data_IF_051250914098
#
_entry.id   IF_051250914098
#
_cell.length_a   1.000
_cell.length_b   1.000
_cell.length_c   1.000
_cell.angle_alpha   90.00
_cell.angle_beta   90.00
_cell.angle_gamma   90.00
#
_symmetry.space_group_name_H-M   'P 1'
#
loop_
_entity.id
_entity.type
_entity.pdbx_description
1 polymer ?
#
# COMPACT_ATOMS: atom_id res chain seq x y z
N UNK A 1 -0.26 11.20 13.69
CA UNK A 1 -1.00 10.82 13.12
C UNK A 1 -2.58 10.68 14.33
N UNK A 2 -2.72 9.15 14.38
CA UNK A 2 -4.07 9.14 14.79
C UNK A 2 -4.05 9.46 16.42
N UNK A 3 -2.48 9.26 16.81
CA UNK A 3 -2.65 9.86 18.32
C UNK A 3 -2.45 10.82 18.19
N UNK A 4 -2.47 11.89 17.73
CA UNK A 4 -2.16 13.54 17.25
C UNK A 4 -3.30 13.75 17.17
N UNK A 5 -4.65 13.38 16.35
CA UNK A 5 -5.93 13.36 16.16
C UNK A 5 -6.34 13.05 17.42
N UNK A 6 -6.20 12.16 18.40
CA UNK A 6 -6.76 11.98 19.75
C UNK A 6 -6.32 12.93 20.95
N UNK A 7 -4.89 13.05 20.85
CA UNK A 7 -4.78 14.49 21.87
C UNK A 7 -5.29 15.64 21.26
N UNK A 8 -6.15 16.21 19.95
CA UNK A 8 -6.36 17.45 19.63
C UNK A 8 -7.71 17.80 20.24
N UNK A 9 -7.89 19.01 21.02
CA UNK A 9 -9.56 19.15 21.31
C UNK A 9 -10.33 19.87 19.88
N UNK A 10 -9.48 20.28 18.91
CA UNK A 10 -10.19 21.04 18.00
C UNK A 10 -10.08 20.23 16.25
N UNK A 11 -10.92 19.25 15.97
CA UNK A 11 -10.66 18.32 15.03
C UNK A 11 -10.67 18.45 13.43
N UNK A 12 -9.80 18.61 12.43
CA UNK A 12 -9.53 19.18 11.31
C UNK A 12 -10.24 18.26 10.69
N UNK A 13 -11.67 18.44 10.11
CA UNK A 13 -12.30 17.89 9.17
C UNK A 13 -11.40 16.93 8.04
N UNK A 14 -10.81 17.76 7.41
CA UNK A 14 -9.70 16.47 6.36
C UNK A 14 -8.84 16.01 7.48
N UNK A 15 -8.01 15.97 8.41
CA UNK A 15 -7.52 14.98 8.91
C UNK A 15 -8.26 14.13 9.23
N UNK A 16 -9.59 13.76 9.87
CA UNK A 16 -10.75 12.68 10.44
C UNK A 16 -10.53 12.20 8.95
N UNK A 17 -10.96 13.00 7.14
CA UNK A 17 -11.30 12.33 6.39
C UNK A 17 -10.20 11.32 6.20
N UNK A 18 -9.17 11.61 6.42
CA UNK A 18 -7.67 11.12 6.01
C UNK A 18 -7.63 10.13 6.52
N UNK A 19 -7.87 9.98 8.20
CA UNK A 19 -7.64 9.01 9.03
C UNK A 19 -8.89 7.64 8.33
N UNK A 20 -9.65 8.23 8.50
CA UNK A 20 -11.24 7.53 7.97
C UNK A 20 -11.04 6.35 6.25
N UNK A 21 -10.22 6.88 5.52
CA UNK A 21 -9.74 6.51 4.29
C UNK A 21 -8.46 5.22 4.95
N UNK A 22 -7.16 6.03 5.46
CA UNK A 22 -6.31 4.88 5.38
C UNK A 22 -7.06 3.90 7.09
N UNK A 23 -7.58 3.82 7.35
CA UNK A 23 -8.35 3.16 8.34
C UNK A 23 -8.82 1.91 7.62
N UNK A 24 -10.18 2.27 6.52
CA UNK A 24 -10.41 1.44 5.82
C UNK A 24 -9.50 0.58 4.42
N UNK A 25 -8.43 1.63 3.82
CA UNK A 25 -7.58 1.06 3.43
C UNK A 25 -6.61 -0.09 4.09
N UNK A 26 -6.37 -0.37 5.19
CA UNK A 26 -5.73 -0.65 6.25
C UNK A 26 -6.04 -2.17 6.62
N UNK A 27 -7.23 -1.73 7.28
CA UNK A 27 -8.39 -3.33 7.21
C UNK A 27 -8.24 -4.16 6.08
N UNK A 28 -9.04 -3.28 4.69
CA UNK A 28 -8.99 -4.46 3.16
C UNK A 28 -7.46 -4.89 3.08
N UNK A 29 -6.43 -4.01 3.50
CA UNK A 29 -5.16 -4.58 2.34
C UNK A 29 -4.58 -5.87 3.28
N UNK A 30 -4.79 -5.68 4.81
CA UNK A 30 -4.25 -6.77 6.15
C UNK A 30 -4.41 -7.62 6.09
N UNK A 31 -6.44 -7.99 5.82
CA UNK A 31 -6.69 -8.61 5.94
C UNK A 31 -6.93 -9.70 4.65
N UNK A 32 -6.50 -9.30 3.35
CA UNK A 32 -6.85 -9.64 2.16
C UNK A 32 -5.30 -10.60 2.14
N UNK A 33 -4.06 -9.85 2.62
CA UNK A 33 -3.02 -10.08 2.59
C UNK A 33 -2.45 -10.86 3.40
N UNK A 34 -2.71 -10.79 4.69
CA UNK A 34 -2.62 -12.27 5.89
C UNK A 34 -3.63 -13.50 4.94
N UNK A 35 -4.17 -13.76 4.65
CA UNK A 35 -5.18 -14.71 4.79
C UNK A 35 -4.57 -15.79 2.92
N UNK A 36 -3.83 -14.76 2.40
CA UNK A 36 -2.76 -14.65 0.95
C UNK A 36 -1.56 -15.27 1.75
N UNK A 37 -0.53 -14.39 2.15
CA UNK A 37 0.80 -14.84 3.41
C UNK A 37 0.56 -16.06 3.65
N UNK A 38 -0.32 -16.63 4.80
CA UNK A 38 -0.36 -17.52 6.04
C UNK A 38 -0.08 -19.02 4.42
N UNK A 39 -0.97 -19.13 3.69
CA UNK A 39 -1.38 -19.54 2.12
C UNK A 39 -0.27 -19.92 1.70
N UNK A 40 0.71 -18.95 1.26
CA UNK A 40 1.81 -19.28 0.76
C UNK A 40 3.19 -19.83 1.45
N UNK A 41 3.13 -19.72 2.67
CA UNK A 41 3.86 -19.84 3.90
C UNK A 41 3.66 -21.48 4.05
N UNK A 42 2.26 -21.81 4.00
CA UNK A 42 2.12 -23.39 3.80
C UNK A 42 2.44 -24.10 2.68
N UNK A 43 2.15 -23.12 1.25
CA UNK A 43 3.03 -23.61 -0.04
C UNK A 43 4.45 -24.25 -0.02
N UNK A 44 4.90 -23.35 0.61
CA UNK A 44 6.35 -23.02 0.72
C UNK A 44 6.73 -24.62 1.85
N UNK A 45 5.97 -25.32 2.61
CA UNK A 45 6.36 -26.33 3.34
C UNK A 45 5.55 -27.71 2.85
N UNK A 46 4.58 -27.02 1.30
CA UNK A 46 4.41 -28.04 0.98
C UNK A 46 3.31 -29.11 2.05
N UNK A 47 3.21 -30.68 1.41
CA UNK A 47 2.01 -30.99 2.32
C UNK A 47 2.26 -31.04 3.87
N UNK A 48 3.42 -30.88 4.60
CA UNK A 48 3.38 -30.87 5.36
C UNK A 48 3.36 -29.39 6.53
N UNK A 49 3.31 -28.40 5.55
CA UNK A 49 2.02 -27.36 6.03
C UNK A 49 1.16 -27.00 6.30
N UNK A 50 0.64 -28.47 5.64
CA UNK A 50 -1.01 -28.31 5.60
C UNK A 50 -1.13 -29.31 7.74
N UNK A 51 0.27 -29.62 7.93
CA UNK A 51 -0.25 -30.96 9.43
C UNK A 51 -0.46 -29.68 10.31
N UNK A 52 -1.64 -29.59 11.30
CA UNK A 52 -1.69 -28.93 12.39
C UNK A 52 -0.62 -29.48 13.48
N UNK A 53 -0.10 -30.28 13.97
CA UNK A 53 0.93 -30.49 14.32
C UNK A 53 2.10 -30.47 14.06
N UNK A 54 2.44 -30.02 12.78
CA UNK A 54 3.93 -30.42 11.94
C UNK A 54 4.03 -28.56 12.07
N UNK A 55 3.33 -27.48 12.22
CA UNK A 55 3.24 -26.29 12.31
C UNK A 55 2.03 -25.52 12.68
N UNK A 56 1.99 -24.25 13.09
CA UNK A 56 0.87 -23.28 13.73
C UNK A 56 0.16 -22.84 12.37
N UNK A 57 0.33 -22.88 11.46
CA UNK A 57 0.05 -21.98 10.15
C UNK A 57 -1.32 -22.36 9.46
N UNK A 58 -1.63 -23.99 9.84
CA UNK A 58 -3.21 -23.99 9.43
C UNK A 58 -4.08 -23.34 10.48
N UNK A 59 -3.77 -23.75 11.61
CA UNK A 59 -4.53 -22.65 12.60
C UNK A 59 -4.92 -21.40 12.11
N UNK A 60 -3.13 -20.48 12.07
CA UNK A 60 -3.27 -19.44 11.64
C UNK A 60 -3.88 -19.15 10.56
N UNK A 61 -3.89 -20.04 9.58
CA UNK A 61 -4.42 -19.64 8.16
C UNK A 61 -6.48 -19.66 8.67
N UNK A 62 -6.84 -20.37 9.19
CA UNK A 62 -8.40 -20.86 9.50
C UNK A 62 -8.64 -19.87 10.30
N UNK A 63 -7.55 -18.88 11.21
CA UNK A 63 -8.08 -17.74 12.01
C UNK A 63 -7.93 -16.57 11.48
N UNK A 64 -7.23 -16.49 10.06
CA UNK A 64 -7.40 -15.11 9.43
C UNK A 64 -8.39 -15.13 8.16
N UNK A 65 -8.94 -16.07 8.26
CA UNK A 65 -10.58 -15.83 7.08
C UNK A 65 -11.34 -15.01 8.05
N UNK A 66 -11.24 -14.57 9.35
CA UNK A 66 -12.40 -14.44 10.37
C UNK A 66 -11.75 -12.45 9.30
N UNK A 67 -10.91 -11.84 9.58
CA UNK A 67 -10.05 -10.70 9.10
C UNK A 67 -10.87 -10.17 8.15
N UNK A 68 -11.24 -11.11 6.67
CA UNK A 68 -11.84 -10.78 5.89
C UNK A 68 -12.93 -10.79 5.79
N UNK A 69 -13.94 -10.77 7.04
CA UNK A 69 -15.39 -11.17 6.89
C UNK A 69 -15.96 -9.96 8.37
N UNK A 70 -15.15 -9.81 9.05
CA UNK A 70 -15.56 -9.19 10.62
C UNK A 70 -15.45 -7.84 9.90
N UNK A 71 -16.31 -6.77 10.90
CA UNK A 71 -16.15 -5.74 10.52
C UNK A 71 -15.69 -4.86 9.17
N UNK A 72 -16.75 -5.16 8.42
CA UNK A 72 -16.37 -4.87 6.91
C UNK A 72 -16.07 -5.74 5.52
N UNK A 73 -16.49 -6.80 4.98
CA UNK A 73 -16.34 -7.93 4.49
C UNK A 73 -15.10 -6.19 2.82
N UNK A 74 -14.30 -7.29 2.23
CA UNK A 74 -13.86 -6.42 1.34
C UNK A 74 -14.63 -5.56 0.01
N UNK A 75 -15.74 -5.80 -0.39
CA UNK A 75 -16.64 -5.15 -1.28
C UNK A 75 -17.53 -3.97 -0.07
N UNK A 76 -17.90 -4.39 1.35
CA UNK A 76 -18.55 -3.34 1.78
C UNK A 76 -17.36 -2.23 2.04
N UNK A 77 -16.22 -2.23 2.70
CA UNK A 77 -15.20 -1.45 2.47
C UNK A 77 -14.68 -0.35 1.34
N UNK A 78 -14.76 -0.93 -0.01
CA UNK A 78 -14.40 -0.56 -1.06
C UNK A 78 -15.53 0.16 -1.57
N UNK A 79 -16.81 -0.32 -1.09
CA UNK A 79 -17.99 0.47 -1.34
C UNK A 79 -18.09 1.73 -0.23
N UNK A 80 -17.72 1.33 0.87
CA UNK A 80 -17.81 2.77 1.88
C UNK A 80 -16.57 3.42 1.56
N UNK A 81 -15.45 3.37 1.06
CA UNK A 81 -14.59 4.48 0.56
C UNK A 81 -15.15 5.04 -1.02
N UNK A 82 -15.91 3.84 -2.41
CA UNK A 82 -16.63 4.68 -3.28
C UNK A 82 -17.48 5.88 -3.24
N UNK A 83 -17.98 5.60 -1.74
CA UNK A 83 -19.58 6.45 -0.86
C UNK A 83 -18.95 7.71 -0.57
N UNK A 84 -17.43 7.73 0.25
CA UNK A 84 -16.62 8.62 0.53
C UNK A 84 -16.17 9.50 -0.23
N UNK A 85 -15.74 9.06 -1.53
CA UNK A 85 -15.33 9.66 -2.68
C UNK A 85 -16.53 10.73 -3.18
N UNK A 86 -17.62 9.75 -3.43
CA UNK A 86 -18.83 11.13 -3.78
C UNK A 86 -18.72 12.21 -3.10
N UNK A 87 -19.18 11.76 -1.84
CA UNK A 87 -19.73 12.89 -0.83
C UNK A 87 -18.50 13.80 -0.52
N UNK A 88 -17.53 13.11 -0.04
CA UNK A 88 -16.21 14.48 0.99
C UNK A 88 -15.12 14.21 -0.52
N UNK A 89 -15.07 13.92 -1.72
CA UNK A 89 -13.73 13.58 -2.18
C UNK A 89 -12.48 12.91 -1.31
N UNK A 90 -13.02 11.66 -0.70
CA UNK A 90 -11.52 11.59 -0.04
C UNK A 90 -10.45 11.09 -0.56
N UNK A 91 -10.39 10.73 -2.18
CA UNK A 91 -9.84 10.26 -2.95
C UNK A 91 -8.26 11.77 -3.53
N UNK A 92 -9.15 13.03 -3.26
CA UNK A 92 -8.19 14.37 -3.64
C UNK A 92 -7.56 14.63 -2.28
N UNK A 93 -8.13 14.64 -1.09
CA UNK A 93 -8.03 14.97 0.29
C UNK A 93 -6.47 13.90 0.57
N UNK A 94 -6.47 12.48 0.17
CA UNK A 94 -5.44 11.35 0.27
C UNK A 94 -4.49 11.73 -0.55
N UNK A 95 -4.75 11.78 -1.80
CA UNK A 95 -3.45 12.03 -3.10
C UNK A 95 -3.12 13.44 -2.60
N UNK A 96 -3.37 14.33 -2.44
CA UNK A 96 -3.03 15.92 -2.05
C UNK A 96 -1.82 15.34 -1.12
N UNK A 97 -2.47 14.53 0.59
CA UNK A 97 -1.81 14.58 1.47
C UNK A 97 -0.44 13.85 0.94
N UNK A 98 -0.12 12.63 0.49
CA UNK A 98 0.69 12.52 0.05
C UNK A 98 1.49 13.13 -1.32
N UNK A 99 0.55 13.66 -2.22
CA UNK A 99 2.24 14.94 -2.86
C UNK A 99 2.60 15.91 -2.20
N UNK A 100 1.98 16.26 -1.06
CA UNK A 100 2.59 17.10 -0.02
C UNK A 100 3.43 16.29 0.27
N UNK A 101 3.50 15.36 1.17
CA UNK A 101 4.52 14.56 1.93
C UNK A 101 5.65 14.09 0.92
N UNK A 102 5.50 13.79 -0.32
CA UNK A 102 6.30 14.08 -1.45
C UNK A 102 7.05 15.41 -1.66
N UNK A 103 7.04 16.05 -1.79
CA UNK A 103 7.46 17.13 -2.02
C UNK A 103 8.20 17.97 -0.78
N UNK A 104 7.49 17.90 0.32
CA UNK A 104 8.69 17.92 1.70
C UNK A 104 9.96 16.72 1.70
N UNK A 105 9.72 15.74 1.36
CA UNK A 105 10.56 14.72 0.77
C UNK A 105 11.43 15.70 -0.23
N UNK A 106 10.79 15.82 -1.39
CA UNK A 106 12.27 16.20 -2.39
C UNK A 106 12.59 17.39 -2.05
N UNK A 107 13.05 18.17 -0.84
CA UNK A 107 13.46 19.45 -0.19
C UNK A 107 14.63 19.10 0.35
N UNK A 108 14.52 17.09 0.95
CA UNK A 108 15.06 17.02 2.15
C UNK A 108 16.08 16.09 1.57
N UNK A 109 15.53 14.79 0.68
CA UNK A 109 16.48 14.07 -0.05
C UNK A 109 17.34 14.73 -0.47
N UNK A 110 18.16 13.54 -0.53
CA UNK A 110 19.75 13.40 -1.15
C UNK A 110 19.58 13.53 -2.71
N UNK A 111 19.91 14.00 -3.81
CA UNK A 111 19.84 14.21 -5.49
C UNK A 111 19.35 12.44 -5.92
N UNK A 112 20.02 11.21 -5.64
CA UNK A 112 19.98 10.10 -5.73
C UNK A 112 18.16 10.25 -5.65
N UNK A 113 17.71 10.33 -4.65
CA UNK A 113 16.16 9.87 -4.84
C UNK A 113 15.30 10.57 -5.58
N UNK A 114 15.68 11.68 -6.40
CA UNK A 114 14.92 12.73 -7.17
C UNK A 114 14.09 12.10 -7.82
N UNK A 115 14.66 10.99 -8.92
CA UNK A 115 14.00 9.99 -9.58
C UNK A 115 12.70 9.50 -8.89
N UNK A 116 13.04 8.56 -7.84
CA UNK A 116 11.59 7.91 -6.96
C UNK A 116 10.79 8.78 -6.59
N UNK A 117 11.04 10.16 -6.48
CA UNK A 117 9.91 10.70 -5.94
C UNK A 117 8.98 11.38 -7.04
N UNK A 118 9.78 11.52 -8.41
CA UNK A 118 9.19 11.94 -9.70
C UNK A 118 8.03 10.94 -9.92
N UNK A 119 8.45 9.66 -9.85
CA UNK A 119 8.05 8.52 -10.27
C UNK A 119 6.52 8.38 -9.33
N UNK A 120 7.00 8.42 -8.51
CA UNK A 120 5.63 8.22 -7.33
C UNK A 120 4.40 9.98 -7.35
N UNK A 121 5.01 10.42 -8.06
CA UNK A 121 4.55 11.93 -8.24
C UNK A 121 3.44 11.55 -9.53
N UNK A 122 4.08 11.18 -10.41
CA UNK A 122 3.38 10.69 -11.73
C UNK A 122 2.80 9.68 -11.52
N UNK A 123 3.02 9.09 -10.84
CA UNK A 123 1.36 7.86 -10.65
C UNK A 123 0.57 8.29 -9.27
N UNK A 124 0.38 9.01 -8.59
CA UNK A 124 -0.28 9.79 -8.32
C UNK A 124 -0.88 10.84 -8.82
N UNK A 125 -0.61 11.24 -9.71
CA UNK A 125 -1.41 12.35 -10.98
C UNK A 125 -2.31 11.18 -11.36
N UNK A 126 -1.52 10.32 -12.28
CA UNK A 126 -2.30 9.23 -12.91
C UNK A 126 -3.85 8.66 -11.88
N UNK A 127 -3.69 8.53 -10.80
CA UNK A 127 -4.43 7.84 -9.62
C UNK A 127 -5.63 9.36 -9.54
N UNK A 128 -5.06 10.38 -9.19
CA UNK A 128 -6.29 11.49 -9.52
C UNK A 128 -7.34 11.33 -10.60
N UNK A 129 -6.34 11.24 -11.86
CA UNK A 129 -7.57 10.44 -13.38
C UNK A 129 -8.15 9.58 -13.05
N UNK A 130 -7.84 8.61 -12.73
CA UNK A 130 -8.25 7.35 -12.42
C UNK A 130 -9.46 7.73 -11.89
N UNK A 131 -9.18 8.51 -10.62
CA UNK A 131 -10.58 8.49 -9.78
C UNK A 131 -11.54 9.51 -10.59
N UNK A 132 -11.56 10.57 -10.98
CA UNK A 132 -12.04 11.36 -11.70
C UNK A 132 -13.16 10.59 -12.70
N UNK A 133 -12.32 9.60 -13.63
CA UNK A 133 -13.04 8.80 -14.45
C UNK A 133 -13.26 7.74 -13.84
N UNK A 134 -13.68 6.94 -12.73
CA UNK A 134 -14.03 6.03 -12.00
C UNK A 134 -15.06 6.85 -11.85
N UNK A 135 -15.23 7.93 -10.94
CA UNK A 135 -16.41 8.54 -10.47
C UNK A 135 -17.43 9.06 -12.03
N UNK A 136 -16.87 9.24 -12.99
CA UNK A 136 -17.90 9.55 -14.05
C UNK A 136 -18.45 8.72 -14.84
N UNK A 137 -18.17 7.40 -14.45
CA UNK A 137 -18.39 6.23 -14.93
C UNK A 137 -19.90 5.35 -14.17
N UNK A 138 -20.82 4.47 -15.24
CA UNK A 138 -21.85 4.21 -15.13
C UNK A 138 -21.59 3.66 -13.35
N UNK A 139 -22.76 3.59 -12.35
CA UNK A 139 -22.65 3.03 -10.70
C UNK A 139 -22.38 1.24 -11.19
N UNK A 140 -22.73 0.97 -12.17
CA UNK A 140 -22.24 -0.82 -12.50
C UNK A 140 -20.70 -1.09 -12.47
N UNK A 141 -20.48 -0.08 -13.51
CA UNK A 141 -19.15 -0.17 -13.61
C UNK A 141 -17.85 0.58 -12.53
N UNK A 142 -18.71 1.75 -11.64
CA UNK A 142 -17.80 1.96 -10.76
C UNK A 142 -17.83 0.89 -9.25
N UNK A 143 -18.82 -0.12 -9.22
CA UNK A 143 -18.43 -1.41 -8.51
C UNK A 143 -17.26 -2.53 -8.85
N UNK A 144 -16.89 -2.78 -10.52
CA UNK A 144 -16.01 -3.34 -10.92
C UNK A 144 -14.87 -2.34 -10.95
N UNK A 145 -14.42 -1.38 -11.09
CA UNK A 145 -13.38 -0.56 -11.21
C UNK A 145 -12.91 -0.14 -9.94
N UNK A 146 -13.29 0.33 -8.61
CA UNK A 146 -13.28 0.84 -7.49
C UNK A 146 -12.20 -0.66 -6.30
N UNK A 147 -11.99 -1.59 -7.20
CA UNK A 147 -11.42 -2.81 -6.65
C UNK A 147 -9.81 -2.31 -7.13
N UNK A 148 -9.70 -2.50 -7.84
CA UNK A 148 -8.54 -2.14 -8.89
C UNK A 148 -7.85 -0.61 -8.41
N UNK A 149 -8.44 0.16 -8.41
CA UNK A 149 -8.36 1.97 -8.07
C UNK A 149 -7.70 1.44 -6.12
N UNK A 150 -8.47 0.81 -5.40
CA UNK A 150 -8.40 1.01 -4.11
C UNK A 150 -7.02 0.00 -3.94
N UNK A 151 -7.00 -1.33 -4.60
CA UNK A 151 -5.24 -1.84 -4.68
C UNK A 151 -4.30 -1.14 -5.06
N UNK A 152 -4.45 -0.08 -6.36
CA UNK A 152 -3.60 0.72 -6.46
C UNK A 152 -3.14 1.91 -5.89
N UNK A 153 -3.91 2.58 -5.31
CA UNK A 153 -4.05 3.69 -4.06
C UNK A 153 -3.03 3.23 -2.71
N UNK A 154 -3.35 2.14 -2.38
CA UNK A 154 -2.90 1.38 -1.27
C UNK A 154 -1.46 1.07 -1.92
N UNK A 155 -1.35 0.63 -2.30
CA UNK A 155 0.36 0.26 -2.45
C UNK A 155 1.36 1.93 -2.88
N UNK A 156 0.58 2.98 -3.89
CA UNK A 156 0.89 4.27 -3.53
C UNK A 156 1.60 4.57 -2.62
N UNK A 157 0.43 4.33 -1.71
CA UNK A 157 0.55 4.62 0.01
C UNK A 157 2.09 4.11 1.01
N UNK A 158 2.01 2.75 0.45
CA UNK A 158 2.70 2.08 0.74
C UNK A 158 4.60 2.14 0.27
N UNK A 159 4.25 2.43 -1.47
CA UNK A 159 5.45 2.96 -1.72
C UNK A 159 6.04 3.98 -1.49
N UNK A 160 5.32 5.51 -1.20
CA UNK A 160 5.61 6.53 -0.46
C UNK A 160 5.98 6.95 0.81
N UNK A 161 5.92 5.99 2.12
CA UNK A 161 6.38 5.69 3.43
C UNK A 161 7.75 5.13 3.29
N UNK A 162 7.96 3.97 2.42
CA UNK A 162 8.59 3.22 2.37
C UNK A 162 10.29 3.69 1.71
N UNK A 163 9.49 4.90 0.88
CA UNK A 163 10.35 5.84 -0.01
C UNK A 163 10.98 6.82 0.83
N UNK A 164 10.17 7.40 2.07
CA UNK A 164 10.63 8.43 3.46
C UNK A 164 11.32 7.26 4.32
N UNK A 165 11.39 6.07 4.28
CA UNK A 165 11.96 5.50 5.03
C UNK A 165 13.46 4.68 4.62
N UNK A 166 13.38 4.56 3.03
CA UNK A 166 14.71 4.97 2.50
C UNK A 166 15.36 5.88 2.69
N UNK A 167 15.21 7.00 2.62
CA UNK A 167 15.81 8.40 2.18
C UNK A 167 16.72 8.31 4.22
N UNK A 168 15.34 7.80 5.29
CA UNK A 168 15.94 7.95 6.59
C UNK A 168 17.12 7.29 6.79
N UNK A 169 17.07 5.96 6.53
CA UNK A 169 18.01 4.87 6.61
C UNK A 169 19.41 5.18 5.59
N UNK A 170 19.04 5.74 4.71
CA UNK A 170 20.43 6.47 3.82
C UNK A 170 21.17 7.39 4.57
N UNK A 171 20.49 8.08 5.27
CA UNK A 171 20.97 9.46 5.61
C UNK A 171 21.10 8.92 6.76
N UNK A 172 20.66 7.75 7.82
CA UNK A 172 20.87 7.74 8.99
C UNK A 172 22.67 6.48 9.17
N UNK A 173 22.19 5.74 8.40
CA UNK A 173 23.26 4.72 8.47
C UNK A 173 23.92 4.25 6.77
N UNK A 174 23.63 5.11 5.57
CA UNK A 174 23.86 4.82 4.39
C UNK A 174 23.70 3.34 3.98
N UNK A 175 22.61 2.79 4.40
CA UNK A 175 22.03 1.54 4.37
C UNK A 175 21.06 1.78 2.88
N UNK A 176 21.33 1.11 1.66
CA UNK A 176 20.57 1.18 0.59
C UNK A 176 19.18 -0.23 0.99
N UNK A 177 19.02 -0.78 2.01
CA UNK A 177 18.30 -1.50 1.93
C UNK A 177 16.54 -1.65 1.61
N UNK A 178 16.30 -0.53 2.07
CA UNK A 178 15.05 -0.20 1.67
C UNK A 178 14.90 0.53 0.57
N UNK A 179 15.83 1.04 0.44
CA UNK A 179 15.88 1.57 -1.34
C UNK A 179 15.87 0.68 -2.71
N UNK A 180 16.27 -0.72 -2.00
CA UNK A 180 16.50 -1.74 -2.91
C UNK A 180 15.00 -2.79 -3.07
N UNK A 181 14.65 -2.73 -1.71
CA UNK A 181 12.84 -2.94 -1.36
C UNK A 181 11.65 -2.01 -1.74
N UNK A 182 12.35 -0.94 -2.35
CA UNK A 182 11.63 0.22 -2.60
C UNK A 182 11.15 0.07 -4.28
N UNK A 183 12.73 -0.38 -4.89
CA UNK A 183 12.44 -0.51 -6.36
C UNK A 183 12.15 -1.80 -6.75
N UNK A 184 12.33 -2.99 -5.62
CA UNK A 184 11.78 -4.27 -6.04
C UNK A 184 10.37 -4.23 -5.74
N UNK A 185 9.32 -3.66 -5.05
CA UNK A 185 8.04 -3.23 -4.86
C UNK A 185 7.12 -2.45 -6.20
N UNK A 186 8.09 -1.13 -6.58
CA UNK A 186 7.65 -0.65 -7.95
C UNK A 186 7.79 -1.68 -8.99
N UNK A 187 8.87 -2.52 -9.38
CA UNK A 187 8.77 -3.29 -10.65
C UNK A 187 7.67 -4.05 -10.22
N UNK A 188 7.35 -4.71 -8.83
CA UNK A 188 7.04 -6.09 -8.71
C UNK A 188 4.90 -5.49 -9.41
N UNK A 189 4.71 -4.22 -9.00
CA UNK A 189 3.41 -3.83 -9.02
C UNK A 189 3.33 -2.67 -10.66
N UNK A 190 4.62 -3.44 -11.51
CA UNK A 190 4.36 -2.45 -12.70
C UNK A 190 4.64 -0.79 -13.17
N UNK A 191 4.85 -0.12 -11.56
CA UNK A 191 4.88 1.13 -11.12
C UNK A 191 6.37 1.95 -12.23
N UNK A 192 7.11 0.93 -12.11
CA UNK A 192 8.51 1.02 -13.21
C UNK A 192 8.05 0.06 -14.47
N UNK A 193 8.36 0.97 -15.69
CA UNK A 193 8.07 -0.13 -16.69
C UNK A 193 9.35 -0.17 -17.04
N UNK A 194 9.70 -1.65 -16.77
CA UNK A 194 11.05 -2.41 -16.58
C UNK A 194 10.21 -3.95 -16.41
N UNK A 195 11.19 -5.19 -17.17
CA UNK A 195 10.79 -6.37 -17.46
C UNK A 195 10.65 -6.54 -15.71
N UNK A 196 9.54 -7.76 -15.55
CA UNK A 196 9.36 -7.96 -14.33
C UNK A 196 10.61 -9.31 -13.81
N UNK A 197 10.98 -9.49 -15.12
CA UNK A 197 11.71 -11.45 -14.61
C UNK A 197 13.48 -11.15 -15.54
N UNK A 198 13.74 -9.81 -15.22
CA UNK A 198 15.14 -9.39 -16.21
C UNK A 198 16.35 -9.54 -14.62
N UNK A 199 17.63 -10.17 -15.05
CA UNK A 199 18.62 -9.91 -14.53
C UNK A 199 18.88 -8.95 -13.57
N UNK A 200 18.59 -7.83 -13.79
CA UNK A 200 18.48 -7.00 -12.56
C UNK A 200 17.10 -7.01 -11.95
N UNK A 201 16.14 -7.57 -12.25
CA UNK A 201 15.16 -8.34 -11.06
C UNK A 201 15.89 -9.07 -10.22
N UNK A 202 16.44 -9.78 -10.65
CA UNK A 202 17.07 -11.39 -9.93
C UNK A 202 18.14 -11.06 -9.01
N UNK A 203 18.75 -9.94 -9.44
CA UNK A 203 19.65 -9.32 -8.55
C UNK A 203 19.12 -8.66 -7.79
N UNK A 204 17.82 -7.53 -7.69
CA UNK A 204 17.41 -7.13 -6.56
C UNK A 204 16.76 -8.03 -5.68
N UNK A 205 16.22 -9.05 -6.41
CA UNK A 205 14.96 -10.03 -5.51
C UNK A 205 16.46 -11.05 -4.44
N UNK A 206 17.67 -11.09 -4.50
CA UNK A 206 18.43 -11.84 -4.16
C UNK A 206 19.26 -10.98 -2.66
N UNK A 207 19.21 -9.33 -3.22
CA UNK A 207 19.80 -8.52 -2.12
C UNK A 207 18.51 -8.29 -1.25
N UNK A 208 17.41 -8.12 -1.37
CA UNK A 208 16.52 -7.81 -0.55
C UNK A 208 16.12 -8.89 -0.11
N UNK A 209 16.51 -10.24 -0.33
CA UNK A 209 16.40 -11.90 0.56
C UNK A 209 17.36 -12.38 1.61
N UNK A 210 18.57 -11.35 1.11
CA UNK A 210 20.03 -11.79 2.04
C UNK A 210 19.70 -11.25 3.11
N UNK A 211 19.29 -9.59 3.05
CA UNK A 211 19.75 -8.59 3.95
C UNK A 211 18.33 -8.94 5.16
N UNK A 212 17.77 -10.15 5.38
CA UNK A 212 17.51 -10.32 6.34
C UNK A 212 17.48 -11.47 7.28
N UNK A 213 18.75 -12.27 6.75
CA UNK A 213 19.85 -13.20 7.62
C UNK A 213 20.81 -12.50 8.25
#
# INVERSE_FOLDING_TARGET
MQDETDCQTSSDENQQLLLRIRANINKYMTAKKCVKHIHQCIDVLAGNGAIETFSPLPRLYRDAIVYENWEGTHNTLRMQILRDMHKYRIDRIFTSHLQQKLRQLQNDAPDKYQNWIKILQDNLTQLALKADDLLQSSSAQQTLLVRDYIDEIAVVDCCVHLLAEAVNHFVEDNSLSKTDLLAWLLMRTKMLKKNQYDEQYMLLMSKVIQEND
#
